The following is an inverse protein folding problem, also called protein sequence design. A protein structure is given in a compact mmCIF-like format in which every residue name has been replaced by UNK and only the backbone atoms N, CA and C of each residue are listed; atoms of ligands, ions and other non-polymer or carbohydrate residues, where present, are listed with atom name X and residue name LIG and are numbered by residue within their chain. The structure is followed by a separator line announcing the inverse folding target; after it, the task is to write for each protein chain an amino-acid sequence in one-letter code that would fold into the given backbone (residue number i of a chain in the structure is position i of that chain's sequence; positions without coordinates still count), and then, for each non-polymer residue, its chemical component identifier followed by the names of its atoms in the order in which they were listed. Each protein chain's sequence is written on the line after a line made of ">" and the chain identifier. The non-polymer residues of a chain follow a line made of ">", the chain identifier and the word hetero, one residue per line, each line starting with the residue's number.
data_IF_631016364739
#
_entry.id   IF_631016364739
#
_cell.length_a   1.000
_cell.length_b   1.000
_cell.length_c   1.000
_cell.angle_alpha   90.00
_cell.angle_beta   90.00
_cell.angle_gamma   90.00
#
_symmetry.space_group_name_H-M   'P 1'
#
loop_
_entity.id
_entity.type
_entity.pdbx_description
1 polymer ?
#
# COMPACT_ATOMS: atom_id res chain seq x y z
N UNK A 1 -45.74 -27.04 -0.89
CA UNK A 1 -44.81 -27.97 -0.41
C UNK A 1 -44.22 -29.35 -0.79
N UNK A 2 -45.36 -30.76 -1.02
CA UNK A 2 -44.96 -31.32 -1.17
C UNK A 2 -44.81 -31.79 -2.74
N UNK A 3 -45.83 -31.13 -3.66
CA UNK A 3 -45.64 -30.98 -4.85
C UNK A 3 -44.44 -30.60 -5.77
N UNK A 4 -43.97 -29.43 -5.12
CA UNK A 4 -42.70 -28.94 -5.63
C UNK A 4 -41.34 -30.05 -5.33
N UNK A 5 -41.67 -30.01 -4.03
CA UNK A 5 -39.85 -31.34 -3.13
C UNK A 5 -40.07 -32.87 -4.73
N UNK A 6 -41.52 -33.05 -4.68
CA UNK A 6 -41.46 -34.47 -5.14
C UNK A 6 -41.73 -33.78 -6.94
N UNK A 7 -41.65 -33.22 -7.99
CA UNK A 7 -41.23 -32.92 -8.99
C UNK A 7 -39.73 -32.27 -9.28
N UNK A 8 -39.00 -31.92 -8.32
CA UNK A 8 -37.17 -32.07 -8.39
C UNK A 8 -36.73 -33.55 -8.18
N UNK A 9 -37.60 -34.65 -7.22
CA UNK A 9 -36.69 -35.62 -7.51
C UNK A 9 -37.51 -36.76 -8.44
N UNK A 10 -38.76 -36.51 -9.30
CA UNK A 10 -39.30 -37.33 -9.82
C UNK A 10 -38.54 -37.31 -11.39
N UNK A 11 -38.18 -36.05 -11.51
CA UNK A 11 -37.43 -35.67 -12.85
C UNK A 11 -38.62 -35.69 -13.79
N UNK A 12 -39.46 -35.61 -13.88
CA UNK A 12 -40.68 -35.59 -15.41
C UNK A 12 -40.48 -34.41 -15.81
N UNK A 13 -40.52 -33.34 -14.88
CA UNK A 13 -41.11 -31.86 -15.55
C UNK A 13 -39.76 -30.64 -16.29
N UNK A 14 -38.38 -31.52 -15.73
CA UNK A 14 -36.91 -30.51 -15.98
C UNK A 14 -36.70 -29.47 -14.62
N UNK A 15 -37.89 -29.70 -13.96
CA UNK A 15 -37.70 -28.97 -12.43
C UNK A 15 -36.75 -29.49 -12.06
N UNK A 16 -34.98 -29.05 -11.39
CA UNK A 16 -34.43 -29.35 -10.49
C UNK A 16 -34.46 -28.92 -9.44
N UNK A 17 -34.88 -27.38 -9.41
CA UNK A 17 -34.74 -26.97 -8.26
C UNK A 17 -36.00 -26.19 -7.26
N UNK A 18 -36.30 -26.44 -5.79
CA UNK A 18 -37.44 -25.66 -5.25
C UNK A 18 -37.01 -24.96 -4.08
N UNK A 19 -37.20 -24.03 -4.00
CA UNK A 19 -36.97 -22.72 -3.16
C UNK A 19 -38.37 -22.73 -1.95
N UNK A 20 -37.84 -22.78 -0.33
CA UNK A 20 -39.10 -22.75 0.36
C UNK A 20 -38.50 -21.87 1.17
N UNK A 21 -39.33 -20.97 1.99
CA UNK A 21 -39.08 -20.01 3.01
C UNK A 21 -40.25 -20.02 4.03
N UNK A 22 -40.14 -19.32 5.05
CA UNK A 22 -41.00 -18.94 6.16
C UNK A 22 -42.19 -18.46 5.46
N UNK A 23 -43.46 -18.36 5.90
CA UNK A 23 -44.04 -17.07 5.75
C UNK A 23 -44.23 -16.02 6.97
N UNK A 24 -45.11 -15.11 6.23
CA UNK A 24 -44.63 -13.69 7.31
C UNK A 24 -43.97 -13.35 9.26
N UNK A 25 -45.34 -14.39 9.47
CA UNK A 25 -45.16 -14.33 11.32
C UNK A 25 -45.04 -15.69 11.57
N UNK A 26 -45.07 -16.96 11.06
CA UNK A 26 -45.55 -18.37 11.42
C UNK A 26 -43.99 -19.10 10.57
N UNK A 27 -43.58 -19.97 11.36
CA UNK A 27 -42.94 -21.06 10.73
C UNK A 27 -42.98 -22.38 9.81
N UNK A 28 -44.34 -21.47 9.18
CA UNK A 28 -44.40 -22.57 8.15
C UNK A 28 -43.93 -22.39 6.83
N UNK A 29 -43.62 -23.50 6.47
CA UNK A 29 -42.84 -23.54 5.38
C UNK A 29 -43.91 -23.21 3.96
N UNK A 30 -43.51 -22.04 2.92
CA UNK A 30 -44.23 -21.64 1.95
C UNK A 30 -43.26 -22.12 0.42
N UNK A 31 -43.86 -22.57 -0.64
CA UNK A 31 -43.02 -22.85 -1.56
C UNK A 31 -42.93 -20.91 -1.90
N UNK A 32 -41.59 -20.95 -2.50
CA UNK A 32 -41.06 -19.59 -2.74
C UNK A 32 -41.03 -19.40 -4.21
N UNK A 33 -40.44 -20.18 -4.64
CA UNK A 33 -39.99 -20.68 -6.29
C UNK A 33 -39.67 -22.35 -6.73
N UNK A 34 -39.50 -22.57 -7.75
CA UNK A 34 -39.05 -23.64 -8.28
C UNK A 34 -39.11 -23.15 -9.96
N UNK A 35 -37.65 -24.57 -10.47
CA UNK A 35 -36.98 -23.90 -11.68
C UNK A 35 -36.65 -25.33 -12.36
N UNK A 36 -35.79 -24.84 -13.10
CA UNK A 36 -35.24 -25.83 -14.35
C UNK A 36 -33.89 -24.79 -14.48
N UNK A 37 -33.20 -24.30 -14.19
CA UNK A 37 -32.54 -23.36 -14.69
C UNK A 37 -30.89 -23.96 -13.37
N UNK A 38 -31.58 -24.90 -12.62
CA UNK A 38 -29.98 -25.20 -11.95
C UNK A 38 -29.69 -24.65 -10.21
N UNK A 39 -28.35 -24.66 -10.08
CA UNK A 39 -27.90 -23.59 -9.03
C UNK A 39 -28.01 -22.59 -9.25
N UNK A 40 -27.59 -21.94 -10.92
CA UNK A 40 -27.69 -20.34 -11.02
C UNK A 40 -29.08 -19.78 -10.85
N UNK A 41 -29.91 -20.30 -11.79
CA UNK A 41 -31.44 -19.67 -11.27
C UNK A 41 -31.69 -19.32 -9.91
N UNK A 42 -31.50 -20.55 -9.15
CA UNK A 42 -31.61 -20.50 -7.48
C UNK A 42 -31.06 -19.58 -6.98
N UNK A 43 -30.02 -19.24 -6.82
CA UNK A 43 -28.78 -18.27 -6.50
C UNK A 43 -30.06 -16.82 -6.75
N UNK A 44 -30.44 -16.54 -7.61
CA UNK A 44 -30.84 -15.61 -8.17
C UNK A 44 -31.99 -14.76 -7.42
N UNK A 45 -32.92 -15.83 -6.64
CA UNK A 45 -34.37 -15.99 -5.96
C UNK A 45 -34.00 -15.99 -4.29
N UNK A 46 -32.89 -16.48 -4.21
CA UNK A 46 -32.59 -15.63 -2.87
C UNK A 46 -32.17 -14.64 -1.93
N UNK A 47 -33.14 -14.35 -1.07
CA UNK A 47 -33.20 -13.38 -0.40
C UNK A 47 -32.62 -13.18 0.78
N UNK A 48 -31.54 -12.04 0.83
CA UNK A 48 -30.39 -11.56 1.88
C UNK A 48 -31.24 -11.23 3.03
N UNK A 49 -32.60 -11.11 3.05
CA UNK A 49 -33.47 -11.03 4.62
C UNK A 49 -34.16 -11.70 5.17
N UNK A 50 -33.99 -13.05 4.47
CA UNK A 50 -34.71 -14.19 4.62
C UNK A 50 -34.43 -15.69 5.14
N UNK A 51 -34.91 -16.24 5.71
CA UNK A 51 -34.46 -17.82 5.88
C UNK A 51 -35.02 -18.71 4.71
N UNK A 52 -34.28 -19.51 4.09
CA UNK A 52 -34.86 -20.14 3.12
C UNK A 52 -34.14 -21.26 3.01
N UNK A 53 -34.96 -22.69 2.45
CA UNK A 53 -34.58 -23.74 2.08
C UNK A 53 -34.61 -24.22 1.19
N UNK A 54 -33.61 -24.31 0.19
CA UNK A 54 -33.54 -25.15 -1.22
C UNK A 54 -33.09 -26.65 -1.65
N UNK A 55 -34.21 -27.04 -2.14
CA UNK A 55 -34.05 -28.83 -2.19
C UNK A 55 -33.60 -28.57 -4.23
N UNK A 56 -32.65 -29.09 -4.32
CA UNK A 56 -31.48 -28.94 -5.60
C UNK A 56 -31.22 -30.20 -6.18
N UNK A 57 -31.13 -30.62 -7.07
CA UNK A 57 -30.98 -31.80 -7.90
C UNK A 57 -29.95 -31.31 -9.13
N UNK A 58 -28.51 -32.04 -8.56
CA UNK A 58 -27.12 -31.56 -9.33
C UNK A 58 -26.99 -32.88 -9.89
N UNK A 59 -26.04 -33.29 -10.91
CA UNK A 59 -25.43 -34.32 -12.17
C UNK A 59 -24.41 -33.86 -11.34
N UNK A 60 -23.24 -34.77 -11.20
CA UNK A 60 -22.12 -35.39 -10.45
C UNK A 60 -21.21 -35.33 -12.32
N UNK A 61 -20.32 -34.17 -12.71
CA UNK A 61 -19.76 -34.43 -13.90
C UNK A 61 -18.72 -35.65 -13.93
N UNK A 62 -18.47 -35.87 -12.97
CA UNK A 62 -17.41 -37.56 -12.64
C UNK A 62 -18.36 -38.72 -13.07
N UNK A 63 -19.35 -38.70 -12.47
CA UNK A 63 -20.26 -39.57 -12.40
C UNK A 63 -21.24 -40.26 -13.09
N UNK A 64 -21.86 -38.87 -13.74
CA UNK A 64 -23.26 -38.73 -14.31
C UNK A 64 -24.37 -39.00 -13.41
N UNK A 65 -24.55 -39.25 -12.41
CA UNK A 65 -25.48 -39.39 -11.34
C UNK A 65 -25.95 -38.33 -10.48
N UNK A 66 -27.21 -38.20 -10.69
CA UNK A 66 -28.32 -36.97 -9.21
C UNK A 66 -28.36 -37.57 -8.60
N UNK A 67 -27.60 -36.06 -7.54
CA UNK A 67 -27.51 -36.15 -6.33
C UNK A 67 -28.28 -34.89 -5.89
N UNK A 68 -29.08 -35.22 -4.57
CA UNK A 68 -30.07 -34.29 -4.07
C UNK A 68 -29.16 -33.53 -2.89
N UNK A 69 -29.58 -32.07 -3.00
CA UNK A 69 -28.45 -31.51 -2.25
C UNK A 69 -29.95 -30.20 -1.45
N UNK A 70 -29.93 -30.33 -0.20
CA UNK A 70 -30.78 -29.34 0.62
C UNK A 70 -29.89 -28.43 0.91
N UNK A 71 -30.16 -27.39 0.95
CA UNK A 71 -29.36 -25.92 1.30
C UNK A 71 -30.31 -25.33 2.76
N UNK A 72 -29.44 -24.86 3.89
CA UNK A 72 -30.02 -24.10 4.77
C UNK A 72 -29.64 -22.73 4.43
N UNK A 73 -30.30 -21.77 3.68
CA UNK A 73 -30.30 -20.13 3.31
C UNK A 73 -29.89 -19.70 4.78
N UNK A 74 -29.44 -18.76 5.53
CA UNK A 74 -29.81 -18.14 6.17
C UNK A 74 -29.27 -16.74 6.01
N UNK A 75 -30.23 -15.56 5.22
CA UNK A 75 -29.55 -14.76 4.43
C UNK A 75 -29.28 -13.20 5.76
N UNK A 76 -28.44 -12.61 5.68
CA UNK A 76 -27.49 -11.88 6.53
C UNK A 76 -28.47 -10.69 7.13
N UNK A 77 -29.44 -10.23 6.08
CA UNK A 77 -30.33 -9.22 7.11
C UNK A 77 -31.59 -9.75 7.41
N UNK A 78 -31.25 -11.40 7.81
CA UNK A 78 -32.97 -12.11 8.82
C UNK A 78 -32.34 -11.76 10.07
N UNK A 79 -34.07 -11.63 10.83
CA UNK A 79 -33.88 -11.47 11.55
C UNK A 79 -33.12 -12.55 13.04
N UNK A 80 -32.06 -11.95 14.05
CA UNK A 80 -31.36 -12.74 14.22
C UNK A 80 -31.83 -13.63 15.74
N UNK A 81 -33.26 -13.14 16.22
CA UNK A 81 -34.02 -14.66 16.80
C UNK A 81 -34.40 -15.41 16.28
N UNK A 82 -35.29 -15.11 15.02
CA UNK A 82 -35.71 -16.36 14.02
C UNK A 82 -34.24 -17.20 13.67
N UNK A 83 -32.88 -16.59 13.37
CA UNK A 83 -31.94 -17.05 13.17
C UNK A 83 -31.70 -18.73 14.01
N UNK A 84 -31.71 -17.95 15.44
CA UNK A 84 -31.57 -18.83 16.74
C UNK A 84 -32.49 -19.71 16.78
N UNK A 85 -33.88 -19.45 16.41
CA UNK A 85 -35.36 -20.22 16.40
C UNK A 85 -35.35 -21.30 15.70
N UNK A 86 -35.08 -21.03 14.36
CA UNK A 86 -35.01 -22.04 13.45
C UNK A 86 -33.78 -22.75 12.79
N UNK A 87 -32.57 -22.87 13.74
CA UNK A 87 -31.55 -23.62 13.94
C UNK A 87 -31.84 -24.96 14.33
N UNK A 88 -32.86 -25.41 15.09
CA UNK A 88 -33.31 -26.76 15.12
C UNK A 88 -34.51 -26.92 13.89
N UNK A 89 -34.67 -26.39 13.32
CA UNK A 89 -35.92 -26.80 12.53
C UNK A 89 -35.04 -27.43 11.18
N UNK A 90 -34.14 -27.51 10.79
CA UNK A 90 -33.39 -28.12 9.93
C UNK A 90 -32.96 -29.55 9.83
N UNK A 91 -33.58 -30.45 11.07
CA UNK A 91 -33.68 -31.58 11.17
C UNK A 91 -34.37 -31.73 10.67
N UNK A 92 -35.82 -31.28 11.18
CA UNK A 92 -37.60 -31.79 11.02
C UNK A 92 -37.27 -31.66 9.05
N UNK A 93 -37.22 -30.46 8.60
CA UNK A 93 -36.69 -30.32 7.36
C UNK A 93 -36.38 -31.35 6.33
N UNK A 94 -34.99 -31.72 6.55
CA UNK A 94 -34.23 -32.74 6.31
C UNK A 94 -35.03 -34.11 6.62
N UNK A 95 -35.47 -34.30 7.12
CA UNK A 95 -36.15 -35.78 7.76
C UNK A 95 -37.86 -35.18 6.84
N UNK A 96 -38.40 -34.38 6.29
CA UNK A 96 -39.36 -33.93 5.84
C UNK A 96 -39.00 -34.56 4.15
N UNK A 97 -38.15 -33.41 3.52
CA UNK A 97 -37.72 -33.69 2.40
C UNK A 97 -36.31 -35.05 2.03
N UNK A 98 -37.04 -36.09 2.19
CA UNK A 98 -36.33 -37.64 1.63
C UNK A 98 -35.26 -37.08 0.80
N UNK A 99 -34.62 -38.06 0.79
CA UNK A 99 -33.66 -38.37 -1.12
C UNK A 99 -32.21 -37.39 -0.81
N UNK A 100 -32.18 -36.28 -0.25
CA UNK A 100 -30.93 -35.92 0.15
C UNK A 100 -29.94 -36.33 1.28
N UNK A 101 -29.02 -36.87 0.73
CA UNK A 101 -27.92 -37.24 2.08
C UNK A 101 -27.25 -35.76 2.60
N UNK A 102 -27.79 -35.84 3.52
CA UNK A 102 -27.49 -34.62 4.51
C UNK A 102 -26.37 -34.93 4.87
N UNK A 103 -25.27 -34.01 4.58
CA UNK A 103 -23.54 -33.87 4.99
C UNK A 103 -23.75 -32.62 5.00
N UNK A 104 -23.77 -32.17 7.07
CA UNK A 104 -23.22 -31.23 7.17
C UNK A 104 -21.86 -30.58 6.63
N UNK A 105 -22.00 -29.40 5.54
CA UNK A 105 -20.68 -28.64 5.24
C UNK A 105 -19.54 -28.32 6.37
N UNK A 106 -18.55 -28.52 6.37
CA UNK A 106 -17.77 -28.15 7.56
C UNK A 106 -16.73 -27.14 6.32
N UNK A 107 -17.05 -25.90 6.57
CA UNK A 107 -16.25 -24.94 6.09
C UNK A 107 -14.80 -24.74 6.36
N UNK A 108 -14.49 -24.93 7.59
CA UNK A 108 -13.20 -25.36 7.69
C UNK A 108 -12.33 -26.32 6.96
N UNK A 109 -13.35 -27.54 6.51
CA UNK A 109 -12.41 -28.72 6.16
C UNK A 109 -12.93 -29.27 3.90
N UNK A 110 -13.74 -28.00 3.70
CA UNK A 110 -14.43 -28.17 2.46
C UNK A 110 -13.63 -26.71 2.05
N UNK A 111 -13.48 -26.06 2.22
CA UNK A 111 -12.65 -24.53 1.41
C UNK A 111 -11.22 -24.77 1.93
N UNK A 112 -10.66 -24.81 1.03
CA UNK A 112 -9.28 -24.67 0.67
C UNK A 112 -8.86 -23.40 1.65
N UNK A 113 -8.05 -23.12 2.65
CA UNK A 113 -7.68 -22.09 3.22
C UNK A 113 -6.27 -22.07 2.77
N UNK A 114 -5.76 -22.98 2.66
CA UNK A 114 -4.77 -23.18 1.71
C UNK A 114 -4.23 -22.32 0.55
N UNK A 115 -5.16 -22.62 -0.39
CA UNK A 115 -4.86 -22.19 -1.69
C UNK A 115 -5.17 -20.65 -1.34
N UNK A 116 -5.98 -19.92 -1.09
CA UNK A 116 -6.30 -18.60 -0.51
C UNK A 116 -4.97 -18.14 -0.03
N UNK A 117 -4.70 -18.82 0.98
CA UNK A 117 -3.42 -18.32 1.69
C UNK A 117 -1.68 -18.40 0.56
N UNK A 118 -1.61 -19.33 -0.02
CA UNK A 118 -0.35 -19.06 -0.96
C UNK A 118 -0.71 -18.04 -1.92
N UNK A 119 -1.91 -17.78 -2.70
CA UNK A 119 -2.03 -16.75 -3.50
C UNK A 119 -1.64 -15.62 -2.95
N UNK A 120 -2.22 -14.94 -1.33
CA UNK A 120 -1.93 -14.24 -0.65
C UNK A 120 -0.84 -13.92 -0.07
N UNK A 121 0.20 -15.28 0.23
CA UNK A 121 1.21 -15.21 0.95
C UNK A 121 2.54 -14.56 -0.70
N UNK A 122 2.07 -15.67 -1.96
CA UNK A 122 3.01 -15.02 -3.43
C UNK A 122 2.93 -13.58 -3.43
N UNK A 123 1.28 -13.22 -3.45
CA UNK A 123 1.44 -11.46 -3.84
C UNK A 123 2.00 -10.90 -2.71
N UNK A 124 1.91 -10.99 -1.49
CA UNK A 124 2.96 -10.29 0.08
C UNK A 124 4.14 -10.65 -0.62
N UNK A 125 4.87 -11.26 -0.98
CA UNK A 125 6.32 -11.88 -1.17
C UNK A 125 6.48 -10.59 -2.40
N UNK A 126 5.65 -10.65 -3.48
CA UNK A 126 6.02 -9.86 -4.30
C UNK A 126 6.09 -8.49 -4.07
N UNK A 127 4.96 -8.10 -3.24
CA UNK A 127 4.55 -7.04 -2.83
C UNK A 127 6.08 -5.90 -2.49
N UNK A 128 6.53 -7.01 -0.96
CA UNK A 128 7.66 -7.16 -0.41
C UNK A 128 8.72 -6.83 -1.38
N UNK A 129 9.27 -7.62 -2.50
CA UNK A 129 10.04 -7.21 -3.18
C UNK A 129 10.01 -6.18 -3.61
N UNK A 130 8.65 -5.19 -4.50
CA UNK A 130 8.65 -4.50 -5.08
C UNK A 130 8.76 -3.18 -4.26
N UNK A 131 8.60 -3.15 -3.07
CA UNK A 131 8.85 -2.18 -2.17
C UNK A 131 10.43 -2.05 -1.33
N UNK A 132 10.73 -3.58 -1.20
CA UNK A 132 12.39 -3.06 -1.20
C UNK A 132 13.20 -2.77 -2.76
N UNK A 133 12.84 -3.44 -3.47
CA UNK A 133 13.35 -2.17 -4.88
C UNK A 133 13.28 -1.18 -5.14
N UNK A 134 12.10 -0.59 -4.86
CA UNK A 134 12.16 0.87 -4.77
C UNK A 134 13.07 1.72 -3.15
N UNK A 135 12.99 0.98 -2.42
CA UNK A 135 13.53 1.43 -1.27
C UNK A 135 15.50 1.85 -1.55
N UNK A 136 15.61 0.18 -2.75
CA UNK A 136 17.14 0.49 -2.88
C UNK A 136 17.16 1.71 -4.07
N UNK A 137 16.63 1.93 -4.99
CA UNK A 137 16.65 2.84 -6.06
C UNK A 137 16.88 3.93 -5.29
N UNK A 138 16.07 3.96 -4.71
CA UNK A 138 16.00 5.54 -3.76
C UNK A 138 16.92 6.02 -3.07
N UNK A 139 16.92 4.90 -1.81
CA UNK A 139 18.31 5.36 -1.55
C UNK A 139 19.62 5.67 -1.68
N UNK A 140 19.88 4.51 -3.34
CA UNK A 140 21.09 5.09 -4.37
C UNK A 140 20.90 6.39 -5.43
N UNK A 141 19.40 6.98 -5.26
CA UNK A 141 19.42 8.04 -5.91
C UNK A 141 19.70 9.12 -4.61
N UNK A 142 19.52 8.93 -3.11
CA UNK A 142 19.73 9.98 -2.48
C UNK A 142 21.13 10.02 -2.32
N UNK A 143 22.27 8.85 -2.33
CA UNK A 143 23.68 8.87 -1.96
C UNK A 143 24.55 9.55 -3.37
N UNK A 144 23.77 9.27 -4.47
CA UNK A 144 24.16 9.96 -5.98
C UNK A 144 24.06 11.34 -5.94
N UNK A 145 22.49 11.59 -5.69
CA UNK A 145 23.27 13.26 -5.15
C UNK A 145 23.48 13.81 -3.76
N UNK A 146 23.76 13.33 -2.70
CA UNK A 146 24.59 13.76 -1.87
C UNK A 146 26.28 13.91 -2.55
N UNK A 147 26.60 12.71 -3.01
CA UNK A 147 27.76 12.78 -3.35
C UNK A 147 27.94 14.05 -4.36
N UNK A 148 26.96 14.49 -5.37
CA UNK A 148 26.97 15.71 -6.45
C UNK A 148 26.87 16.93 -6.04
N UNK A 149 26.44 17.16 -4.55
CA UNK A 149 26.21 18.03 -3.47
C UNK A 149 27.72 18.43 -3.24
N UNK A 150 28.17 17.10 -2.51
CA UNK A 150 29.38 17.40 -1.69
C UNK A 150 30.58 17.79 -3.09
N UNK A 151 30.65 17.23 -3.86
CA UNK A 151 31.75 17.09 -5.25
C UNK A 151 31.45 19.14 -5.13
N UNK A 152 30.12 19.58 -5.44
CA UNK A 152 30.19 21.30 -5.67
C UNK A 152 30.35 21.82 -4.45
N UNK A 153 29.77 21.95 -3.52
CA UNK A 153 30.23 22.29 -2.10
C UNK A 153 32.28 22.30 -2.04
N UNK A 154 32.61 21.32 -2.28
CA UNK A 154 33.92 21.14 -2.25
C UNK A 154 34.84 22.65 -3.46
N UNK A 155 33.98 22.04 -4.27
CA UNK A 155 34.80 22.96 -6.08
C UNK A 155 34.02 24.56 -5.31
N UNK A 156 33.05 24.83 -4.59
CA UNK A 156 33.07 26.40 -4.29
C UNK A 156 33.63 26.55 -2.72
N UNK A 157 34.11 25.71 -2.25
CA UNK A 157 35.01 26.10 -0.98
C UNK A 157 36.29 26.15 -0.89
N UNK A 158 36.84 25.45 -2.70
CA UNK A 158 38.41 25.39 -2.97
C UNK A 158 38.82 27.12 -3.75
N UNK A 159 37.41 27.62 -4.49
CA UNK A 159 37.11 28.81 -4.92
C UNK A 159 36.91 29.81 -4.28
N UNK A 160 36.59 29.59 -2.97
CA UNK A 160 36.54 30.72 -1.55
C UNK A 160 38.16 30.93 -1.86
N UNK A 161 38.66 29.54 -0.96
CA UNK A 161 39.73 29.54 -0.35
C UNK A 161 40.71 30.51 -1.74
N UNK A 162 40.90 29.93 -2.51
CA UNK A 162 41.80 30.60 -3.98
C UNK A 162 41.38 32.47 -3.61
N UNK A 163 40.02 32.59 -3.86
CA UNK A 163 40.03 33.73 -3.69
C UNK A 163 40.45 34.66 -2.51
N UNK A 164 40.04 34.07 -1.34
CA UNK A 164 40.93 34.70 0.10
C UNK A 164 42.08 34.76 -0.27
N UNK A 165 43.30 33.35 -0.51
CA UNK A 165 45.04 33.65 -0.82
C UNK A 165 44.58 35.14 -1.58
N UNK A 166 44.67 35.04 -3.08
CA UNK A 166 44.77 36.21 -3.70
C UNK A 166 44.32 37.38 -3.09
N UNK A 167 43.34 37.65 -2.19
CA UNK A 167 42.89 38.98 -1.83
C UNK A 167 43.94 39.50 -0.64
N UNK A 168 44.30 38.33 0.14
CA UNK A 168 45.44 38.40 1.14
C UNK A 168 46.47 38.74 0.68
N UNK A 169 47.11 38.25 -0.46
CA UNK A 169 48.31 38.42 -1.16
C UNK A 169 48.72 39.82 -1.42
N UNK A 170 47.44 40.31 -2.29
CA UNK A 170 47.31 41.80 -2.73
C UNK A 170 47.15 42.70 -1.71
N UNK A 171 46.36 42.47 -0.76
CA UNK A 171 46.83 43.38 0.67
C UNK A 171 47.74 43.21 1.09
N UNK A 172 48.72 42.56 1.33
CA UNK A 172 50.38 42.32 1.46
C UNK A 172 51.04 42.70 1.17
N UNK A 173 51.29 43.18 -0.56
CA UNK A 173 51.66 43.88 -1.32
C UNK A 173 51.42 45.47 -1.37
N UNK A 174 50.47 45.09 -1.14
CA UNK A 174 49.78 47.13 -0.85
C UNK A 174 50.28 47.29 0.73
N UNK A 175 50.49 46.59 1.06
CA UNK A 175 51.09 47.24 2.44
C UNK A 175 52.63 47.16 2.71
N UNK A 176 52.86 46.39 1.82
CA UNK A 176 54.68 46.71 1.94
C UNK A 176 55.16 47.68 0.89
N UNK A 177 54.25 48.31 -0.20
CA UNK A 177 54.20 49.11 -1.54
C UNK A 177 54.16 50.66 -0.41
N UNK A 178 52.99 50.76 0.13
CA UNK A 178 53.16 51.72 1.22
C UNK A 178 54.04 51.99 2.00
N UNK A 179 54.64 50.51 2.81
CA UNK A 179 55.67 50.85 3.49
C UNK A 179 56.87 51.10 3.56
N UNK A 180 57.12 50.73 1.95
CA UNK A 180 58.96 51.32 0.91
C UNK A 180 58.12 52.63 0.50
N UNK A 181 57.27 52.91 0.58
CA UNK A 181 56.73 54.64 -0.21
C UNK A 181 56.90 55.54 1.14
N UNK A 182 56.80 54.96 2.38
CA UNK A 182 57.00 55.65 3.68
C UNK A 182 58.16 56.12 3.79
N UNK A 183 59.05 54.98 3.63
CA UNK A 183 60.61 54.27 4.01
C UNK A 183 61.01 55.40 2.85
N UNK A 184 60.55 55.56 1.80
CA UNK A 184 61.60 56.90 0.56
C UNK A 184 61.36 57.70 0.99
N UNK A 185 60.02 58.22 1.28
CA UNK A 185 59.49 59.53 1.59
C UNK A 185 60.69 60.17 2.80
N UNK A 186 60.28 59.08 3.98
CA UNK A 186 61.44 59.24 5.12
C UNK A 186 62.56 59.58 4.87
N UNK A 187 63.06 58.67 4.20
CA UNK A 187 64.66 58.89 3.61
C UNK A 187 64.74 60.05 3.01
N UNK A 188 63.90 60.80 1.93
CA UNK A 188 63.95 61.60 1.09
C UNK A 188 64.15 62.76 2.22
N UNK A 189 62.96 63.09 3.11
CA UNK A 189 63.09 64.04 4.44
C UNK A 189 64.45 64.20 5.08
N UNK A 190 64.62 62.99 5.33
CA UNK A 190 65.73 63.21 6.08
C UNK A 190 67.19 63.31 5.38
N UNK A 191 67.43 63.16 4.19
CA UNK A 191 68.11 63.46 3.43
C UNK A 191 68.34 65.40 3.50
N UNK A 192 66.63 65.68 3.00
CA UNK A 192 66.78 67.24 2.94
C UNK A 192 67.55 68.13 4.16
N UNK A 193 66.56 67.38 4.86
CA UNK A 193 67.29 68.14 6.54
C UNK A 193 68.76 67.90 7.09
N UNK A 194 69.48 66.69 6.19
CA UNK A 194 71.10 66.94 6.68
C UNK A 194 71.77 67.49 5.41
N UNK A 195 70.89 67.94 4.35
CA UNK A 195 71.57 68.82 3.15
C UNK A 195 71.58 70.54 3.94
N UNK A 196 70.12 70.58 4.24
CA UNK A 196 70.07 72.05 5.11
C UNK A 196 71.16 72.15 6.22
N UNK A 197 70.97 71.28 7.27
CA UNK A 197 71.74 71.62 7.99
C UNK A 197 73.69 72.19 7.62
N UNK A 198 73.73 71.03 6.94
CA UNK A 198 74.75 71.29 6.08
C UNK A 198 75.47 72.86 5.35
N UNK A 199 74.17 73.18 4.58
CA UNK A 199 74.22 74.42 4.44
C UNK A 199 73.99 75.80 5.44
N UNK A 200 73.48 75.38 6.54
CA UNK A 200 73.31 76.54 7.63
C UNK A 200 75.09 76.53 8.22
N UNK A 201 75.49 75.28 8.84
CA UNK A 201 77.20 75.41 9.00
C UNK A 201 77.77 76.33 8.35
N UNK A 202 77.54 75.77 6.82
CA UNK A 202 78.32 76.28 5.75
C UNK A 202 78.41 78.01 5.74
N UNK A 203 76.46 78.60 6.26
CA UNK A 203 76.47 79.61 6.02
C UNK A 203 77.79 80.45 7.55
N UNK A 204 77.65 79.74 9.15
CA UNK A 204 77.65 79.89 10.02
C UNK A 204 79.55 80.31 9.92
N UNK A 205 80.14 79.24 9.11
CA UNK A 205 81.65 79.68 8.70
C UNK A 205 82.15 80.29 7.86
N UNK A 206 81.18 81.21 7.33
CA UNK A 206 81.41 82.18 6.12
C UNK A 206 81.06 83.55 6.90
N UNK A 207 80.31 83.11 8.42
CA UNK A 207 79.99 84.82 9.13
C UNK A 207 80.95 84.80 10.08
N UNK A 208 82.32 83.95 10.58
CA UNK A 208 83.35 84.36 11.32
C UNK A 208 84.71 84.60 9.94
#
# INVERSE_FOLDING_TARGET
>A
LLSAWKEVVDDKDGTNWALFGYDKQTYDLCLVGKGAGGLEELTEELNCGKIMYAFCRVQDPNTNISKFILINWQGEGAPLVKKGCCANHFMDISNFFRGSVYKRIQPAREISTTEREKFWMKEQEEEKKRIEEEKLKAEAARIRLAEEVKEREMKDARAREEWFKERSLSIDKMREAEKNAQNSTHNKVNKKLWEQQLQEDKKKRKKN
#
